data_IF_936207449088
#
_entry.id   IF_936207449088
#
_cell.length_a   1.000
_cell.length_b   1.000
_cell.length_c   1.000
_cell.angle_alpha   90.00
_cell.angle_beta   90.00
_cell.angle_gamma   90.00
#
_symmetry.space_group_name_H-M   'P 1'
#
loop_
_entity.id
_entity.type
_entity.pdbx_description
1 polymer ?
#
# COMPACT_ATOMS: atom_id res chain seq x y z
N UNK A 1 29.58 24.57 55.94
CA UNK A 1 29.72 25.75 54.84
C UNK A 1 28.64 25.76 54.10
N UNK A 2 27.97 26.80 54.06
CA UNK A 2 26.85 27.91 53.57
C UNK A 2 27.30 28.36 52.59
N UNK A 3 26.51 28.23 51.10
CA UNK A 3 26.39 29.77 50.27
C UNK A 3 25.51 29.59 49.65
N UNK A 4 24.24 30.73 49.75
CA UNK A 4 23.15 30.99 48.86
C UNK A 4 23.48 31.65 47.56
N UNK A 5 22.30 31.46 46.96
CA UNK A 5 21.47 32.76 46.13
C UNK A 5 22.41 33.57 45.16
N UNK A 6 21.74 33.83 43.53
CA UNK A 6 21.52 35.18 43.13
C UNK A 6 20.59 34.77 41.73
N UNK A 7 19.22 35.27 41.73
CA UNK A 7 18.49 35.01 40.59
C UNK A 7 18.83 36.58 40.14
N UNK A 8 18.76 36.84 38.88
CA UNK A 8 18.36 38.21 38.23
C UNK A 8 18.20 37.76 36.34
N UNK A 9 16.84 37.91 36.22
CA UNK A 9 15.94 38.81 35.24
C UNK A 9 16.35 39.75 34.29
N UNK A 10 16.37 39.46 33.23
CA UNK A 10 16.29 40.80 32.75
C UNK A 10 14.84 40.39 31.11
N UNK A 11 13.94 41.17 30.75
CA UNK A 11 12.85 41.32 29.87
C UNK A 11 13.29 42.28 29.27
N UNK A 12 12.64 42.06 28.41
CA UNK A 12 12.37 43.89 27.09
C UNK A 12 10.69 42.90 26.18
N UNK A 13 9.88 43.54 26.22
CA UNK A 13 8.83 43.11 25.56
C UNK A 13 9.11 44.54 24.38
N UNK A 14 8.24 44.61 23.01
CA UNK A 14 7.68 45.96 22.54
C UNK A 14 6.66 44.82 21.32
N UNK A 15 5.67 45.57 21.59
CA UNK A 15 4.66 45.12 20.33
C UNK A 15 3.99 46.03 19.52
N UNK A 16 3.36 45.83 18.59
CA UNK A 16 2.61 46.68 17.58
C UNK A 16 1.77 46.11 17.32
N UNK A 17 0.26 46.61 17.68
CA UNK A 17 -1.00 46.64 16.86
C UNK A 17 -1.88 47.23 15.65
N UNK A 18 -2.44 46.54 14.90
CA UNK A 18 -3.99 47.08 14.37
C UNK A 18 -4.96 46.41 14.06
N UNK A 19 -5.83 46.75 15.02
CA UNK A 19 -7.10 46.10 14.63
C UNK A 19 -8.08 46.50 12.94
N UNK A 20 -8.87 45.94 12.41
CA UNK A 20 -9.60 46.43 11.64
C UNK A 20 -10.84 45.73 11.87
N UNK A 21 -11.83 47.44 12.46
CA UNK A 21 -13.57 47.28 12.75
C UNK A 21 -13.95 47.60 11.40
N UNK A 22 -14.90 47.25 11.20
CA UNK A 22 -16.29 47.79 10.25
C UNK A 22 -17.84 47.11 10.58
N UNK A 23 -18.54 47.78 10.98
CA UNK A 23 -19.61 47.59 11.25
C UNK A 23 -21.01 46.22 10.85
N UNK A 24 -21.96 46.77 12.25
CA UNK A 24 -23.19 45.74 12.37
C UNK A 24 -24.71 46.82 11.24
N UNK A 25 -25.55 46.30 11.28
CA UNK A 25 -27.04 46.52 10.83
C UNK A 25 -27.96 45.55 10.77
N UNK A 26 -28.81 45.54 11.80
CA UNK A 26 -29.80 44.64 11.99
C UNK A 26 -30.88 46.04 11.18
N UNK A 27 -32.06 44.92 10.73
CA UNK A 27 -33.51 45.63 10.62
C UNK A 27 -34.41 45.02 9.21
N UNK A 28 -34.91 44.46 9.58
CA UNK A 28 -36.47 44.68 8.96
C UNK A 28 -36.81 44.59 7.35
N UNK A 29 -37.44 43.54 6.85
CA UNK A 29 -38.88 43.19 6.49
C UNK A 29 -39.72 42.16 5.76
N UNK A 30 -40.24 41.79 6.39
CA UNK A 30 -41.82 40.64 5.99
C UNK A 30 -42.00 40.68 4.82
N UNK A 31 -42.97 40.46 3.82
CA UNK A 31 -43.51 38.90 3.01
C UNK A 31 -43.87 39.71 1.30
N UNK A 32 -43.40 38.35 0.78
CA UNK A 32 -44.70 38.78 -0.41
C UNK A 32 -44.49 37.31 -1.55
N UNK A 33 -45.60 36.99 -1.23
CA UNK A 33 -45.69 35.31 -2.15
C UNK A 33 -46.39 36.32 -3.88
N UNK A 34 -45.79 35.19 -5.18
CA UNK A 34 -46.52 35.91 -6.46
C UNK A 34 -45.98 34.46 -7.43
N UNK A 35 -47.07 33.79 -7.55
CA UNK A 35 -47.33 33.04 -8.71
C UNK A 35 -47.58 34.37 -9.85
N UNK A 36 -47.58 34.00 -11.23
CA UNK A 36 -48.49 32.88 -11.88
C UNK A 36 -47.83 31.82 -13.45
N UNK A 37 -48.49 31.05 -13.99
CA UNK A 37 -48.64 31.11 -15.37
C UNK A 37 -47.56 30.87 -16.12
N UNK A 38 -47.41 29.14 -16.67
CA UNK A 38 -48.00 28.85 -17.87
C UNK A 38 -47.70 29.63 -19.24
N UNK A 39 -46.90 28.98 -20.10
CA UNK A 39 -47.37 28.97 -21.48
C UNK A 39 -46.99 27.51 -22.12
N UNK A 40 -47.49 26.43 -22.65
CA UNK A 40 -47.47 25.59 -23.58
C UNK A 40 -46.75 25.69 -24.44
N UNK A 41 -46.42 24.82 -25.57
CA UNK A 41 -47.03 24.46 -26.35
C UNK A 41 -47.46 22.76 -26.69
N UNK A 42 -48.11 22.61 -27.17
CA UNK A 42 -48.96 21.45 -28.06
C UNK A 42 -48.49 21.51 -28.90
N UNK A 43 -48.19 20.45 -29.86
CA UNK A 43 -48.64 18.89 -29.92
C UNK A 43 -48.32 18.05 -30.93
N UNK A 44 -47.89 17.12 -30.72
CA UNK A 44 -47.34 16.05 -31.86
C UNK A 44 -46.65 16.01 -32.98
N UNK A 45 -45.78 14.98 -33.31
CA UNK A 45 -45.16 14.39 -34.28
C UNK A 45 -44.91 12.93 -33.47
N UNK A 46 -46.14 11.86 -34.31
CA UNK A 46 -46.04 10.56 -34.17
C UNK A 46 -44.79 10.17 -34.82
N UNK A 47 -43.61 10.02 -34.01
CA UNK A 47 -42.39 8.99 -34.33
C UNK A 47 -42.68 7.90 -33.90
N UNK A 48 -43.74 7.16 -34.13
CA UNK A 48 -42.56 5.36 -34.28
C UNK A 48 -41.16 5.48 -34.24
N UNK A 49 -40.73 5.33 -33.17
CA UNK A 49 -39.62 4.90 -33.01
C UNK A 49 -39.18 3.53 -32.64
N UNK A 50 -38.76 2.67 -33.66
CA UNK A 50 -38.86 0.81 -33.29
C UNK A 50 -38.23 0.97 -31.60
N UNK A 51 -38.76 0.48 -30.47
CA UNK A 51 -38.34 0.24 -29.47
C UNK A 51 -37.11 -0.93 -30.22
N UNK A 52 -36.11 -0.16 -30.35
CA UNK A 52 -34.91 -1.29 -30.56
C UNK A 52 -34.92 -2.12 -29.80
N UNK A 53 -35.03 -2.98 -29.71
CA UNK A 53 -35.08 -4.70 -28.80
C UNK A 53 -33.37 -4.60 -29.57
N UNK A 54 -32.48 -4.35 -29.01
CA UNK A 54 -31.26 -4.66 -29.26
C UNK A 54 -30.91 -6.60 -28.85
N UNK A 55 -31.40 -6.91 -30.08
CA UNK A 55 -30.91 -8.27 -30.19
C UNK A 55 -29.59 -8.25 -30.23
N UNK A 56 -28.79 -8.12 -29.16
CA UNK A 56 -27.45 -8.49 -28.69
C UNK A 56 -27.90 -10.05 -29.09
N UNK A 57 -26.67 -10.95 -30.10
CA UNK A 57 -26.87 -12.13 -30.06
C UNK A 57 -26.64 -12.76 -28.84
N UNK A 58 -26.66 -14.32 -28.48
CA UNK A 58 -26.10 -15.06 -27.25
C UNK A 58 -25.18 -14.90 -26.88
N UNK A 59 -23.95 -14.60 -28.31
CA UNK A 59 -22.48 -15.22 -27.85
C UNK A 59 -21.83 -13.19 -27.76
N UNK A 60 -22.46 -12.39 -28.04
CA UNK A 60 -22.48 -10.91 -27.98
C UNK A 60 -22.83 -10.85 -26.01
N UNK A 61 -23.79 -11.11 -25.64
CA UNK A 61 -24.17 -10.95 -24.16
C UNK A 61 -23.30 -12.05 -23.48
N UNK A 62 -23.04 -13.32 -23.93
CA UNK A 62 -21.76 -14.31 -23.59
C UNK A 62 -20.56 -13.44 -23.34
N UNK A 63 -20.28 -13.03 -24.26
CA UNK A 63 -18.99 -12.20 -24.55
C UNK A 63 -18.70 -11.16 -23.43
N UNK A 64 -19.70 -11.00 -22.87
CA UNK A 64 -19.70 -9.53 -21.71
C UNK A 64 -20.09 -10.39 -20.43
N UNK A 65 -19.81 -11.58 -20.51
CA UNK A 65 -20.26 -12.21 -19.15
C UNK A 65 -19.24 -13.03 -19.17
N UNK A 66 -18.55 -13.27 -17.56
CA UNK A 66 -17.34 -13.82 -17.11
C UNK A 66 -18.13 -15.55 -17.14
N UNK A 67 -17.84 -16.01 -17.59
CA UNK A 67 -18.00 -17.78 -17.49
C UNK A 67 -17.57 -18.47 -16.36
N UNK A 68 -16.64 -17.55 -15.20
CA UNK A 68 -16.18 -18.48 -13.81
C UNK A 68 -14.86 -19.02 -14.83
N UNK A 69 -13.94 -19.10 -13.97
CA UNK A 69 -12.46 -20.02 -13.95
C UNK A 69 -12.49 -21.53 -13.57
N UNK A 70 -12.11 -21.74 -14.15
CA UNK A 70 -12.36 -23.44 -13.40
C UNK A 70 -11.29 -23.54 -12.25
N UNK A 71 -11.45 -23.56 -11.06
CA UNK A 71 -9.99 -23.43 -10.25
C UNK A 71 -9.16 -24.63 -10.25
N UNK A 72 -9.60 -25.69 -11.04
CA UNK A 72 -8.60 -26.87 -11.11
C UNK A 72 -7.45 -26.86 -12.30
N UNK A 73 -8.12 -25.64 -13.03
CA UNK A 73 -7.57 -25.64 -14.31
C UNK A 73 -5.47 -25.55 -13.92
N UNK A 74 -5.18 -26.18 -15.19
CA UNK A 74 -3.33 -25.65 -15.19
C UNK A 74 -3.27 -24.52 -15.39
N UNK A 75 -1.86 -23.97 -14.85
CA UNK A 75 -1.72 -22.33 -14.91
C UNK A 75 -1.00 -22.30 -16.24
N UNK A 76 -1.42 -21.08 -16.50
CA UNK A 76 -1.32 -20.51 -18.06
C UNK A 76 0.39 -20.21 -18.46
N UNK A 77 1.05 -20.34 -19.54
CA UNK A 77 2.10 -19.98 -19.84
C UNK A 77 2.25 -18.43 -19.03
N UNK A 78 3.35 -17.78 -18.72
CA UNK A 78 3.72 -16.73 -18.12
C UNK A 78 2.72 -16.14 -16.82
N UNK A 79 1.75 -16.28 -16.39
CA UNK A 79 0.49 -16.28 -15.40
C UNK A 79 1.78 -16.60 -14.47
N UNK A 80 1.39 -15.44 -13.22
CA UNK A 80 1.80 -16.18 -11.82
C UNK A 80 0.42 -16.94 -11.09
N UNK A 81 1.07 -18.10 -10.07
CA UNK A 81 0.24 -18.70 -9.28
C UNK A 81 1.23 -19.27 -8.22
N UNK A 82 -0.10 -19.60 -7.28
CA UNK A 82 0.72 -20.10 -5.91
C UNK A 82 0.88 -21.48 -5.77
N UNK A 83 1.71 -21.92 -6.24
CA UNK A 83 2.24 -22.83 -5.64
C UNK A 83 1.77 -24.02 -4.18
N UNK A 84 1.95 -23.22 -3.30
CA UNK A 84 1.66 -23.91 -1.84
C UNK A 84 1.87 -22.66 -0.85
N UNK A 85 1.14 -23.17 0.23
CA UNK A 85 1.01 -22.04 1.83
C UNK A 85 2.07 -22.91 2.52
N UNK A 86 3.34 -22.24 3.10
CA UNK A 86 4.15 -22.23 4.06
C UNK A 86 4.17 -21.74 5.38
N UNK A 87 3.01 -21.62 6.43
CA UNK A 87 3.23 -20.92 7.30
C UNK A 87 2.03 -19.81 7.57
N UNK A 88 3.15 -18.53 7.04
CA UNK A 88 3.07 -17.58 6.84
C UNK A 88 2.95 -16.78 5.26
N UNK A 89 4.00 -17.67 4.65
CA UNK A 89 3.94 -17.21 3.37
C UNK A 89 3.37 -18.07 2.37
N UNK A 90 3.04 -17.68 1.16
CA UNK A 90 2.31 -18.00 -0.42
C UNK A 90 3.99 -18.15 -1.11
N UNK A 91 4.37 -19.44 -1.26
CA UNK A 91 5.01 -19.94 -2.91
C UNK A 91 4.54 -19.45 -4.11
N UNK A 92 4.95 -17.97 -4.94
CA UNK A 92 4.30 -17.43 -5.84
C UNK A 92 5.62 -17.97 -6.70
N UNK A 93 4.67 -18.46 -7.96
CA UNK A 93 5.34 -18.82 -8.91
C UNK A 93 5.01 -18.35 -10.30
N UNK A 94 5.89 -18.28 -11.69
CA UNK A 94 5.44 -17.88 -12.74
C UNK A 94 5.32 -19.28 -14.16
N UNK A 95 4.75 -19.91 -14.19
CA UNK A 95 4.21 -20.63 -15.23
C UNK A 95 4.94 -20.45 -16.45
N UNK A 96 6.42 -21.49 -16.55
CA UNK A 96 6.92 -21.63 -17.86
C UNK A 96 7.13 -22.81 -18.52
N UNK A 97 7.75 -22.89 -19.13
CA UNK A 97 8.09 -23.94 -20.50
C UNK A 97 9.07 -24.79 -19.72
N UNK A 98 9.55 -24.72 -18.70
CA UNK A 98 10.53 -25.09 -17.97
C UNK A 98 9.89 -26.50 -17.06
N UNK A 99 10.44 -27.49 -16.75
CA UNK A 99 10.67 -28.29 -15.56
C UNK A 99 9.76 -27.66 -14.16
N UNK A 100 11.13 -26.62 -14.29
CA UNK A 100 10.87 -26.03 -13.07
C UNK A 100 10.45 -24.51 -13.26
N UNK A 101 9.36 -24.30 -12.26
CA UNK A 101 8.67 -22.58 -12.32
C UNK A 101 9.78 -21.73 -11.58
N UNK A 102 10.06 -20.36 -11.97
CA UNK A 102 10.97 -19.65 -10.52
C UNK A 102 9.70 -18.94 -9.77
N UNK A 103 9.87 -19.03 -8.82
CA UNK A 103 8.97 -18.92 -7.33
C UNK A 103 9.81 -18.16 -6.39
N UNK A 104 9.07 -17.29 -6.28
CA UNK A 104 9.31 -16.13 -4.71
C UNK A 104 8.25 -16.53 -3.50
N UNK A 105 8.58 -16.47 -2.41
CA UNK A 105 8.36 -16.33 -1.17
C UNK A 105 7.33 -15.11 -0.91
N UNK A 106 6.17 -14.92 -0.71
CA UNK A 106 5.29 -13.92 -0.40
C UNK A 106 4.70 -13.75 0.96
N UNK A 107 4.46 -12.49 1.45
CA UNK A 107 3.52 -12.48 2.42
C UNK A 107 2.68 -11.13 2.14
N UNK A 108 1.43 -10.73 2.57
CA UNK A 108 0.85 -9.70 2.36
C UNK A 108 1.04 -9.22 3.79
N UNK A 109 1.09 -7.93 4.09
CA UNK A 109 1.09 -8.07 5.02
C UNK A 109 0.27 -6.31 5.37
N UNK A 110 -0.94 -6.63 6.97
CA UNK A 110 -2.10 -5.65 7.29
C UNK A 110 -1.66 -4.63 8.47
N UNK A 111 -2.72 -4.30 8.97
CA UNK A 111 -2.49 -3.06 9.97
C UNK A 111 -3.18 -4.08 11.29
N UNK A 112 -3.12 -4.78 11.47
CA UNK A 112 -3.31 -5.81 12.54
C UNK A 112 -5.02 -6.15 12.49
N UNK A 113 -5.62 -5.20 11.83
CA UNK A 113 -7.55 -5.54 11.45
C UNK A 113 -7.87 -5.94 10.32
N UNK A 114 -6.74 -6.26 9.81
CA UNK A 114 -7.00 -7.55 8.33
C UNK A 114 -7.16 -6.39 6.86
N UNK A 115 -6.72 -5.12 7.21
CA UNK A 115 -6.40 -4.23 6.35
C UNK A 115 -5.25 -4.16 5.58
N UNK A 116 -5.20 -4.56 4.30
CA UNK A 116 -3.60 -4.91 3.68
C UNK A 116 -3.57 -3.33 3.22
N UNK A 117 -1.45 -3.55 3.75
CA UNK A 117 -0.94 -2.29 3.85
C UNK A 117 0.34 -2.28 3.23
N UNK A 118 0.96 -3.72 3.00
CA UNK A 118 2.73 -3.21 2.83
C UNK A 118 2.34 -5.25 1.96
N UNK A 119 3.28 -5.15 1.42
CA UNK A 119 4.13 -6.24 0.34
C UNK A 119 5.38 -6.79 1.11
N UNK A 120 5.89 -8.34 0.91
CA UNK A 120 7.34 -8.80 1.14
C UNK A 120 6.96 -9.67 0.00
N UNK A 121 8.08 -9.87 -0.78
CA UNK A 121 8.68 -10.86 -1.87
C UNK A 121 10.20 -11.06 -1.67
N UNK A 122 10.21 -12.24 -1.37
CA UNK A 122 12.03 -12.89 -1.47
C UNK A 122 12.49 -13.49 -2.59
N UNK A 123 13.15 -13.75 -3.17
CA UNK A 123 13.98 -14.80 -3.92
C UNK A 123 15.63 -14.68 -3.29
N UNK A 124 16.06 -16.28 -4.08
CA UNK A 124 17.39 -16.53 -3.83
C UNK A 124 18.43 -15.65 -5.13
N UNK A 125 19.80 -15.05 -4.80
CA UNK A 125 20.61 -14.66 -5.11
C UNK A 125 21.82 -16.21 -5.77
N UNK A 126 22.55 -16.14 -6.91
CA UNK A 126 23.47 -16.96 -6.83
C UNK A 126 24.68 -16.46 -5.64
N UNK A 127 25.74 -17.50 -5.93
CA UNK A 127 26.82 -17.37 -5.07
C UNK A 127 28.31 -16.28 -5.37
N UNK A 128 28.54 -15.91 -4.79
CA UNK A 128 29.76 -15.24 -5.12
C UNK A 128 29.50 -13.49 -4.97
N UNK A 129 28.60 -12.79 -4.17
CA UNK A 129 27.70 -11.94 -3.88
C UNK A 129 27.74 -11.55 -2.19
N UNK A 130 27.82 -10.19 -1.85
CA UNK A 130 27.32 -10.39 -0.44
C UNK A 130 25.90 -10.92 0.20
N UNK A 131 25.56 -10.26 -0.33
CA UNK A 131 24.26 -10.89 -0.43
C UNK A 131 23.35 -12.04 -0.87
N UNK A 132 22.71 -12.75 -0.44
CA UNK A 132 22.20 -14.55 -0.62
C UNK A 132 21.06 -14.41 -0.73
N UNK A 133 20.45 -13.15 -0.54
CA UNK A 133 19.20 -13.04 -1.22
C UNK A 133 18.39 -11.65 -1.17
N UNK A 134 17.69 -11.32 -2.62
CA UNK A 134 17.00 -10.23 -2.84
C UNK A 134 15.52 -10.17 -2.14
N UNK A 135 15.35 -9.00 -1.19
CA UNK A 135 13.82 -9.45 -1.16
C UNK A 135 13.09 -7.64 -1.94
N UNK A 136 11.84 -7.67 -2.38
CA UNK A 136 11.20 -6.15 -2.34
C UNK A 136 10.16 -6.16 -1.49
N UNK A 137 10.01 -4.93 -0.90
CA UNK A 137 9.03 -4.61 -0.31
C UNK A 137 8.33 -3.51 -0.66
N UNK A 138 6.81 -3.55 -0.89
CA UNK A 138 5.90 -2.26 -1.37
C UNK A 138 5.10 -2.09 -0.01
N UNK A 139 5.30 -0.80 -0.25
CA UNK A 139 4.92 0.16 0.98
C UNK A 139 3.30 0.92 0.64
N UNK A 140 2.67 1.87 1.20
CA UNK A 140 1.61 2.70 0.74
C UNK A 140 2.05 3.96 -0.33
N UNK A 141 1.46 4.40 -0.88
CA UNK A 141 1.98 5.83 -1.32
C UNK A 141 1.99 6.98 -0.15
N UNK A 142 2.26 8.29 -0.41
CA UNK A 142 2.79 9.48 0.43
C UNK A 142 3.41 8.34 1.96
N UNK A 143 4.38 7.70 1.30
CA UNK A 143 5.81 6.95 2.18
C UNK A 143 6.64 8.06 2.51
N UNK A 144 7.12 8.42 3.25
CA UNK A 144 8.61 9.36 3.42
C UNK A 144 9.86 8.93 3.11
N UNK A 145 9.97 9.31 2.11
CA UNK A 145 11.33 8.56 1.09
C UNK A 145 12.79 8.81 1.96
N UNK A 146 12.95 10.16 2.43
CA UNK A 146 14.28 10.26 3.60
C UNK A 146 14.43 9.63 4.99
N UNK A 147 12.86 9.21 5.27
CA UNK A 147 13.25 8.30 6.69
C UNK A 147 13.25 6.99 5.97
N UNK A 148 13.15 7.03 5.15
CA UNK A 148 13.39 5.33 4.61
C UNK A 148 12.66 4.21 5.25
N UNK A 149 12.99 2.62 4.58
CA UNK A 149 11.88 1.50 5.48
C UNK A 149 13.40 1.47 6.54
N UNK A 150 12.46 0.99 7.61
CA UNK A 150 13.35 -0.12 8.77
C UNK A 150 12.92 -1.05 9.02
N UNK A 151 13.67 -2.45 9.02
CA UNK A 151 13.13 -3.52 9.45
C UNK A 151 13.93 -3.99 10.46
N UNK A 152 13.53 -4.83 11.82
CA UNK A 152 14.16 -5.54 12.53
C UNK A 152 13.59 -7.07 13.18
N UNK A 153 14.06 -8.02 13.52
CA UNK A 153 14.14 -9.05 13.84
C UNK A 153 13.73 -9.18 15.18
N UNK A 154 12.10 -9.40 15.52
CA UNK A 154 12.18 -9.84 16.74
C UNK A 154 12.87 -8.07 17.87
N UNK A 155 12.43 -7.51 17.82
CA UNK A 155 12.94 -6.00 18.43
C UNK A 155 14.20 -5.77 18.10
N UNK A 156 15.30 -6.94 17.77
CA UNK A 156 17.06 -6.35 17.43
C UNK A 156 16.99 -5.07 16.93
N UNK A 157 18.43 -5.26 16.22
CA UNK A 157 18.93 -4.11 15.64
C UNK A 157 18.03 -3.70 14.49
N UNK A 158 17.62 -2.62 14.31
CA UNK A 158 16.91 -2.45 12.38
C UNK A 158 18.09 -1.59 11.71
N UNK A 159 17.72 -2.33 10.56
CA UNK A 159 18.20 -1.59 9.72
C UNK A 159 17.55 -1.44 8.95
N UNK A 160 18.47 -0.05 7.85
CA UNK A 160 17.36 0.71 6.97
C UNK A 160 17.85 0.80 5.61
N UNK A 161 16.89 0.72 5.06
CA UNK A 161 16.73 0.51 3.41
C UNK A 161 15.91 2.04 2.77
N UNK A 162 16.43 2.54 1.38
CA UNK A 162 16.26 3.21 1.26
C UNK A 162 14.88 2.83 0.31
N UNK A 163 13.92 3.68 -0.30
CA UNK A 163 12.89 3.11 -1.08
C UNK A 163 13.83 3.75 -2.41
N UNK A 164 13.60 2.43 -3.18
CA UNK A 164 14.56 2.99 -4.87
C UNK A 164 13.74 3.83 -6.05
N UNK A 165 12.28 3.56 -6.10
CA UNK A 165 11.29 4.25 -6.64
C UNK A 165 9.41 4.09 -6.27
N UNK A 166 8.97 4.94 -6.75
CA UNK A 166 7.64 4.66 -6.00
C UNK A 166 6.66 4.96 -7.16
N UNK A 167 5.71 4.17 -7.95
CA UNK A 167 4.63 4.01 -9.15
C UNK A 167 3.29 3.86 -8.64
N UNK A 168 2.60 4.34 -9.21
CA UNK A 168 0.87 3.59 -8.65
C UNK A 168 1.12 2.91 -7.50
N UNK A 169 1.29 1.74 -7.97
CA UNK A 169 1.22 0.86 -6.94
C UNK A 169 1.70 0.77 -5.31
N UNK A 170 3.51 1.40 -5.30
CA UNK A 170 3.55 1.74 -4.17
C UNK A 170 4.66 2.10 -4.34
N UNK A 171 5.66 2.56 -2.91
CA UNK A 171 7.28 2.74 -2.89
C UNK A 171 7.70 1.43 -2.75
N UNK A 172 8.95 1.38 -3.70
CA UNK A 172 9.69 -0.07 -3.72
C UNK A 172 10.77 0.54 -2.70
N UNK A 173 11.19 -0.96 -1.50
CA UNK A 173 12.49 -1.13 -1.24
C UNK A 173 12.88 -2.04 -1.80
N UNK A 174 14.34 -1.99 -2.53
CA UNK A 174 14.58 -3.43 -2.88
C UNK A 174 15.91 -3.61 -2.03
N UNK A 175 16.13 -4.81 -1.02
CA UNK A 175 16.87 -4.98 -0.14
C UNK A 175 17.75 -6.32 -0.38
N UNK A 176 18.95 -6.33 -0.12
CA UNK A 176 20.04 -7.33 -0.16
C UNK A 176 19.82 -7.76 1.10
N UNK A 177 20.02 -8.92 1.47
CA UNK A 177 19.85 -9.73 2.52
C UNK A 177 21.17 -10.76 2.54
N UNK A 178 21.70 -10.41 3.67
CA UNK A 178 23.40 -11.10 3.34
C UNK A 178 23.06 -12.22 4.60
N UNK A 179 23.94 -13.61 5.01
CA UNK A 179 23.67 -14.80 5.64
C UNK A 179 23.10 -14.65 6.86
N UNK A 180 23.50 -13.22 7.63
CA UNK A 180 23.05 -13.09 9.01
C UNK A 180 22.51 -12.41 9.07
N UNK A 181 21.75 -11.90 7.91
CA UNK A 181 20.15 -11.84 8.02
C UNK A 181 19.40 -12.61 8.00
N UNK A 182 19.64 -13.41 6.86
CA UNK A 182 18.88 -14.61 6.69
C UNK A 182 18.46 -15.73 7.57
N UNK A 183 19.99 -15.68 8.22
CA UNK A 183 19.71 -16.39 9.64
C UNK A 183 19.52 -15.92 10.88
N UNK A 184 19.16 -14.59 10.97
CA UNK A 184 17.67 -14.12 11.98
C UNK A 184 16.61 -14.39 11.51
N UNK A 185 16.20 -14.19 10.52
CA UNK A 185 14.85 -14.31 9.60
C UNK A 185 14.26 -16.12 10.64
N UNK A 186 15.49 -16.67 9.64
CA UNK A 186 15.02 -18.17 9.81
C UNK A 186 14.90 -18.60 11.25
N UNK A 187 15.41 -18.19 12.05
CA UNK A 187 15.57 -18.12 13.92
C UNK A 187 14.48 -17.24 14.31
N UNK A 188 13.98 -16.52 13.96
CA UNK A 188 13.05 -15.27 14.65
C UNK A 188 11.40 -15.48 14.55
N UNK A 189 10.58 -15.02 15.32
CA UNK A 189 9.28 -15.22 15.20
C UNK A 189 8.83 -14.09 14.49
N UNK A 190 9.08 -13.02 14.41
CA UNK A 190 8.37 -11.89 13.42
C UNK A 190 9.65 -10.63 13.49
N UNK A 191 9.10 -10.16 12.11
CA UNK A 191 9.52 -8.62 11.52
C UNK A 191 8.76 -7.69 11.35
N UNK A 192 9.70 -6.40 12.15
CA UNK A 192 9.03 -5.54 12.45
C UNK A 192 9.16 -4.43 11.31
N UNK A 193 8.44 -3.80 10.25
CA UNK A 193 8.69 -2.90 9.41
C UNK A 193 8.06 -1.83 10.08
N UNK A 194 8.92 -0.56 9.68
CA UNK A 194 8.33 0.82 10.33
C UNK A 194 8.80 1.98 9.19
N UNK A 195 7.39 1.79 8.75
CA UNK A 195 7.03 2.87 7.79
C UNK A 195 7.20 4.15 8.22
N UNK A 196 7.12 5.23 8.05
CA UNK A 196 6.52 6.93 8.23
C UNK A 196 6.30 7.48 7.13
N UNK A 197 4.78 8.03 7.50
CA UNK A 197 3.95 8.97 6.57
C UNK A 197 5.09 10.07 5.91
N UNK A 198 4.74 10.98 4.67
CA UNK A 198 5.03 11.76 4.24
C UNK A 198 4.21 13.19 5.28
N UNK A 199 3.17 12.70 5.42
CA UNK A 199 2.13 13.84 5.58
C UNK A 199 2.43 13.96 7.38
N UNK A 200 2.48 13.05 7.87
CA UNK A 200 2.67 12.82 9.52
C UNK A 200 4.38 12.43 10.09
N UNK A 201 5.49 13.00 9.77
CA UNK A 201 6.65 12.79 10.14
C UNK A 201 7.10 12.42 11.22
N UNK A 202 6.31 12.33 12.04
CA UNK A 202 6.23 12.35 13.65
C UNK A 202 5.80 11.08 14.05
N UNK A 203 4.59 10.90 13.25
CA UNK A 203 4.35 9.32 13.33
C UNK A 203 4.67 8.15 12.35
N UNK A 204 5.06 7.08 13.43
CA UNK A 204 5.07 5.72 12.37
C UNK A 204 4.10 4.70 12.57
N UNK A 205 4.14 4.01 11.29
CA UNK A 205 3.44 2.54 11.27
C UNK A 205 4.52 1.75 10.86
N UNK A 206 3.85 0.88 11.82
CA UNK A 206 4.39 -0.40 12.13
C UNK A 206 3.34 -1.83 11.96
N UNK A 207 3.87 -2.28 11.13
CA UNK A 207 3.73 -3.93 10.28
C UNK A 207 4.53 -5.07 10.55
N UNK A 208 3.83 -5.67 11.46
CA UNK A 208 4.16 -7.20 12.17
C UNK A 208 4.20 -8.12 10.49
N UNK A 209 5.24 -9.09 10.09
CA UNK A 209 5.16 -9.59 9.49
C UNK A 209 6.18 -10.89 9.60
N UNK A 210 5.20 -12.19 9.85
CA UNK A 210 5.06 -13.24 10.58
C UNK A 210 6.29 -13.76 10.08
N UNK A 211 7.46 -14.64 10.76
CA UNK A 211 8.41 -15.80 9.94
C UNK A 211 8.06 -17.08 10.40
N UNK A 212 6.92 -17.41 10.31
CA UNK A 212 6.14 -18.50 10.79
C UNK A 212 6.50 -19.29 9.29
N UNK A 213 7.26 -20.53 9.17
CA UNK A 213 7.68 -20.96 7.77
C UNK A 213 8.63 -20.15 7.03
N UNK A 214 9.07 -19.67 7.47
CA UNK A 214 10.20 -18.83 6.70
C UNK A 214 11.61 -19.66 5.68
N UNK A 215 11.85 -20.45 6.97
CA UNK A 215 12.76 -21.51 6.55
C UNK A 215 12.66 -22.82 5.56
N UNK A 216 11.15 -22.97 5.41
CA UNK A 216 11.20 -24.22 4.93
C UNK A 216 11.01 -22.90 3.21
N UNK A 217 9.89 -21.80 3.16
CA UNK A 217 9.55 -21.05 2.28
C UNK A 217 10.82 -20.86 1.09
N UNK A 218 11.95 -20.28 2.43
CA UNK A 218 13.15 -19.63 1.71
C UNK A 218 14.25 -20.88 0.68
N UNK A 219 13.77 -22.26 1.26
CA UNK A 219 14.49 -23.26 0.61
C UNK A 219 13.72 -23.53 -0.97
N UNK A 220 12.27 -23.38 -1.00
CA UNK A 220 11.53 -23.13 -1.85
C UNK A 220 12.00 -22.36 -3.11
N UNK A 221 11.59 -21.21 -2.27
CA UNK A 221 12.21 -19.72 -3.69
C UNK A 221 13.29 -19.92 -4.57
N UNK A 222 13.57 -19.98 -6.15
CA UNK A 222 14.20 -19.54 -6.69
C UNK A 222 15.36 -19.22 -7.11
N UNK A 223 16.65 -19.14 -7.14
CA UNK A 223 17.46 -18.87 -7.48
C UNK A 223 17.49 -18.02 -8.85
N UNK A 224 17.31 -16.56 -8.64
CA UNK A 224 17.12 -15.50 -9.98
C UNK A 224 18.42 -15.40 -10.22
N UNK A 225 18.90 -16.05 -11.58
CA UNK A 225 20.00 -15.52 -12.52
C UNK A 225 19.63 -14.26 -13.24
N UNK A 226 19.95 -13.01 -13.20
CA UNK A 226 19.65 -11.93 -13.95
C UNK A 226 20.27 -12.00 -15.13
#
# INVERSE_FOLDING_TARGET
MSYSIKTLMLTAALALTAPHAVLAQETTTTPETTTPDTSAPETAETGDKPVETQSGTAAEIESQLSMGNDPDADPELGKPYTAETVGAFEIRCIKTEEEKDPCQMYQLLDDGQGSPVAEFSLFRLPEGGKAVAGATIIVPLETSLPAQLKLAVDGGNARTYPYAFCNPVGCYARIGLVAEDVAAFKRGANATLTIVPALAPDQKVELTMSLKGFTDSFGKSSVIEQ
#
